data_IF_980419196347
#
_entry.id   IF_980419196347
#
_cell.length_a   1.000
_cell.length_b   1.000
_cell.length_c   1.000
_cell.angle_alpha   90.00
_cell.angle_beta   90.00
_cell.angle_gamma   90.00
#
_symmetry.space_group_name_H-M   'P 1'
#
loop_
_entity.id
_entity.type
_entity.pdbx_description
1 polymer ?
#
# COMPACT_ATOMS: atom_id res chain seq x y z
N UNK A 1 -93.79 -18.26 -5.40
CA UNK A 1 -92.58 -18.43 -4.39
C UNK A 1 -91.33 -18.40 -4.93
N UNK A 2 -91.20 -17.13 -4.88
CA UNK A 2 -89.66 -16.69 -5.05
C UNK A 2 -88.76 -16.89 -4.43
N UNK A 3 -87.58 -17.21 -4.59
CA UNK A 3 -86.44 -17.42 -3.24
C UNK A 3 -85.88 -15.90 -3.64
N UNK A 4 -85.56 -15.44 -2.29
CA UNK A 4 -84.34 -14.19 -2.20
C UNK A 4 -82.97 -14.94 -1.98
N UNK A 5 -82.10 -14.89 -3.38
CA UNK A 5 -80.92 -14.75 -3.28
C UNK A 5 -80.14 -14.12 -2.43
N UNK A 6 -79.29 -14.20 -1.34
CA UNK A 6 -78.57 -13.54 -0.50
C UNK A 6 -77.07 -12.84 -1.42
N UNK A 7 -77.20 -11.19 -1.15
CA UNK A 7 -76.13 -10.81 -2.08
C UNK A 7 -75.07 -11.06 -0.88
N UNK A 8 -73.63 -11.76 -1.48
CA UNK A 8 -72.31 -11.71 -0.67
C UNK A 8 -71.61 -10.41 0.10
N UNK A 9 -71.05 -10.48 0.81
CA UNK A 9 -70.91 -8.88 1.40
C UNK A 9 -69.49 -8.52 0.88
N UNK A 10 -68.83 -7.81 0.75
CA UNK A 10 -68.05 -7.15 0.12
C UNK A 10 -66.68 -6.99 1.14
N UNK A 11 -65.76 -7.58 0.87
CA UNK A 11 -64.65 -7.57 1.76
C UNK A 11 -64.13 -6.56 2.29
N UNK A 12 -64.26 -6.16 3.32
CA UNK A 12 -63.55 -4.91 4.49
C UNK A 12 -62.51 -4.65 3.85
N UNK A 13 -61.61 -3.87 2.85
CA UNK A 13 -60.00 -3.80 2.88
C UNK A 13 -59.73 -3.34 4.21
N UNK A 14 -58.93 -4.39 5.08
CA UNK A 14 -57.98 -3.74 5.63
C UNK A 14 -57.18 -2.76 5.34
N UNK A 15 -57.26 -1.61 6.65
CA UNK A 15 -55.89 -0.65 6.42
C UNK A 15 -55.09 -1.28 6.93
N UNK A 16 -53.64 -0.44 5.67
CA UNK A 16 -52.56 -1.35 6.42
C UNK A 16 -52.35 -0.49 7.48
N UNK A 17 -51.95 -1.40 8.74
CA UNK A 17 -51.38 -0.93 10.02
C UNK A 17 -50.91 0.40 9.75
N UNK A 18 -50.69 1.79 10.28
CA UNK A 18 -49.78 3.13 10.46
C UNK A 18 -48.34 2.54 10.39
N UNK A 19 -47.70 2.38 9.49
CA UNK A 19 -46.41 1.77 9.51
C UNK A 19 -46.09 3.16 10.43
N UNK A 20 -45.40 2.90 11.71
CA UNK A 20 -45.15 4.04 12.19
C UNK A 20 -44.32 4.74 11.65
N UNK A 21 -44.31 6.56 11.37
CA UNK A 21 -43.56 7.36 11.02
C UNK A 21 -42.33 7.19 11.83
N UNK A 22 -42.64 7.38 12.86
CA UNK A 22 -41.60 6.93 14.12
C UNK A 22 -40.62 5.60 14.02
N UNK A 23 -41.26 4.50 12.81
CA UNK A 23 -40.19 3.32 12.84
C UNK A 23 -39.26 3.51 12.05
N UNK A 24 -39.77 4.25 10.87
CA UNK A 24 -39.14 4.70 9.36
C UNK A 24 -38.15 5.77 9.97
N UNK A 25 -38.44 7.11 10.82
CA UNK A 25 -37.80 7.94 10.79
C UNK A 25 -36.66 7.59 11.37
N UNK A 26 -36.98 6.54 12.69
CA UNK A 26 -35.88 5.93 13.43
C UNK A 26 -34.45 5.20 12.64
N UNK A 27 -35.57 4.15 11.75
CA UNK A 27 -34.32 3.70 10.57
C UNK A 27 -33.73 4.48 9.76
N UNK A 28 -33.88 5.57 9.45
CA UNK A 28 -33.32 6.48 8.79
C UNK A 28 -32.45 7.63 9.34
N UNK A 29 -32.57 7.35 10.84
CA UNK A 29 -31.86 7.95 11.77
C UNK A 29 -30.50 7.00 11.89
N UNK A 30 -31.21 5.85 12.35
CA UNK A 30 -30.07 4.94 12.57
C UNK A 30 -28.78 4.65 11.12
N UNK A 31 -29.96 4.96 10.25
CA UNK A 31 -28.82 4.61 8.71
C UNK A 31 -27.97 6.07 8.50
N UNK A 32 -28.59 6.48 8.29
CA UNK A 32 -27.44 8.43 8.48
C UNK A 32 -26.81 8.31 10.25
N UNK A 33 -27.09 8.10 11.36
CA UNK A 33 -25.98 7.88 11.91
C UNK A 33 -24.86 6.83 11.86
N UNK A 34 -25.01 5.62 11.56
CA UNK A 34 -24.22 4.74 10.76
C UNK A 34 -22.94 5.38 9.73
N UNK A 35 -24.24 6.06 8.99
CA UNK A 35 -23.12 6.76 7.53
C UNK A 35 -22.07 7.51 8.10
N UNK A 36 -22.89 8.76 9.35
CA UNK A 36 -22.07 9.34 9.90
C UNK A 36 -20.80 9.30 10.45
N UNK A 37 -21.42 7.83 11.17
CA UNK A 37 -19.99 7.25 12.20
C UNK A 37 -19.17 6.90 10.91
N UNK A 38 -19.73 6.05 10.09
CA UNK A 38 -18.49 5.31 9.29
C UNK A 38 -17.71 6.19 8.88
N UNK A 39 -18.32 7.86 8.05
CA UNK A 39 -17.20 9.02 7.61
C UNK A 39 -16.74 9.49 8.71
N UNK A 40 -17.45 9.70 9.94
CA UNK A 40 -16.27 9.69 10.99
C UNK A 40 -15.01 9.51 11.04
N UNK A 41 -15.26 7.54 10.82
CA UNK A 41 -14.08 7.10 10.75
C UNK A 41 -13.05 7.29 9.81
N UNK A 42 -13.63 7.29 8.88
CA UNK A 42 -12.81 7.81 7.37
C UNK A 42 -11.89 8.72 7.55
N UNK A 43 -11.13 8.89 8.44
CA UNK A 43 -9.70 9.83 8.80
C UNK A 43 -8.52 9.83 7.81
N UNK A 44 -8.85 9.24 6.28
CA UNK A 44 -7.98 9.10 5.45
C UNK A 44 -8.56 9.29 4.55
N UNK A 45 -9.94 10.03 4.27
CA UNK A 45 -10.56 10.62 3.36
C UNK A 45 -10.46 10.04 2.01
N UNK A 46 -11.20 8.42 1.98
CA UNK A 46 -11.04 7.67 1.32
C UNK A 46 -11.99 7.73 0.08
N UNK A 47 -11.73 7.74 -1.36
CA UNK A 47 -12.65 7.92 -2.30
C UNK A 47 -11.90 6.78 -3.55
N UNK A 48 -12.98 5.98 -4.20
CA UNK A 48 -12.99 4.87 -5.39
C UNK A 48 -13.05 6.19 -6.37
N UNK A 49 -11.57 5.53 -7.17
CA UNK A 49 -11.61 6.24 -8.40
C UNK A 49 -11.46 4.80 -9.54
N UNK A 50 -12.35 5.16 -10.05
CA UNK A 50 -13.14 4.19 -11.41
C UNK A 50 -12.11 3.71 -12.55
N UNK A 51 -11.55 4.83 -13.04
CA UNK A 51 -10.76 4.50 -14.12
C UNK A 51 -9.36 3.55 -13.44
N UNK A 52 -8.68 3.78 -11.82
CA UNK A 52 -7.88 2.78 -11.53
C UNK A 52 -8.29 1.85 -11.19
N UNK A 53 -9.87 1.34 -10.37
CA UNK A 53 -10.53 0.66 -9.88
C UNK A 53 -9.96 0.40 -8.49
N UNK A 54 -9.39 1.03 -7.54
CA UNK A 54 -9.16 1.32 -6.46
C UNK A 54 -9.55 2.24 -5.59
N UNK A 55 -9.77 2.26 -4.57
CA UNK A 55 -9.65 3.58 -3.55
C UNK A 55 -8.61 3.82 -3.24
N UNK A 56 -8.76 5.13 -3.12
CA UNK A 56 -7.25 6.09 -2.85
C UNK A 56 -7.47 6.65 -1.66
N UNK A 57 -6.25 6.80 -0.85
CA UNK A 57 -6.80 8.04 0.47
C UNK A 57 -6.06 9.26 0.37
N UNK A 58 -7.59 10.09 -0.41
CA UNK A 58 -6.84 11.28 -0.46
C UNK A 58 -6.34 12.69 0.31
N UNK A 59 -6.56 11.96 1.90
CA UNK A 59 -5.81 12.80 2.95
C UNK A 59 -3.79 13.38 2.58
N UNK A 60 -3.29 11.78 1.86
CA UNK A 60 -2.32 11.99 1.24
C UNK A 60 -1.99 12.60 0.27
N UNK A 61 -1.11 13.45 -0.08
CA UNK A 61 -1.06 13.87 -1.48
C UNK A 61 -0.01 13.36 -2.57
N UNK A 62 0.83 12.59 -1.93
CA UNK A 62 1.94 11.87 -2.29
C UNK A 62 1.66 10.40 -2.48
N UNK A 63 1.21 9.74 -3.68
CA UNK A 63 1.60 8.86 -4.02
C UNK A 63 2.63 8.24 -4.87
N UNK A 64 2.32 6.77 -5.57
CA UNK A 64 3.45 6.41 -6.07
C UNK A 64 2.64 4.58 -6.20
N UNK A 65 4.07 4.28 -6.52
CA UNK A 65 3.29 2.52 -6.96
C UNK A 65 5.01 1.72 -6.98
N UNK A 66 5.45 0.62 -6.89
CA UNK A 66 5.83 -0.37 -7.11
C UNK A 66 6.15 -1.55 -7.81
N UNK A 67 7.13 -1.76 -8.22
CA UNK A 67 6.93 -2.26 -9.71
C UNK A 67 8.17 -3.56 -9.93
N UNK A 68 8.08 -4.40 -10.40
CA UNK A 68 9.08 -5.61 -10.79
C UNK A 68 9.17 -5.93 -11.83
N UNK A 69 9.65 -6.96 -12.81
CA UNK A 69 9.62 -8.00 -13.73
C UNK A 69 8.22 -8.36 -14.13
N UNK A 70 7.52 -8.96 -13.43
CA UNK A 70 5.82 -9.31 -13.44
C UNK A 70 4.78 -7.51 -14.20
N UNK A 71 4.94 -6.77 -13.96
CA UNK A 71 4.32 -5.58 -14.80
C UNK A 71 4.62 -5.35 -15.72
N UNK A 72 5.91 -6.69 -16.19
CA UNK A 72 6.12 -6.49 -17.54
C UNK A 72 6.83 -4.98 -18.38
N UNK A 73 6.53 -4.65 -19.94
CA UNK A 73 7.16 -3.61 -20.39
C UNK A 73 6.13 -2.54 -19.87
N UNK A 74 6.66 -1.72 -19.17
CA UNK A 74 5.71 -0.31 -18.86
C UNK A 74 6.41 1.12 -19.92
N UNK A 75 4.96 1.87 -19.85
CA UNK A 75 5.43 2.62 -20.97
C UNK A 75 5.32 4.05 -19.70
N UNK A 76 6.73 4.17 -19.87
CA UNK A 76 6.99 5.58 -18.76
C UNK A 76 6.55 6.99 -19.32
N UNK A 77 6.68 7.32 -20.19
CA UNK A 77 5.88 8.62 -20.55
C UNK A 77 4.88 8.49 -20.72
N UNK A 78 4.13 7.87 -21.18
CA UNK A 78 2.07 7.39 -20.53
C UNK A 78 1.77 7.67 -18.83
N UNK A 79 2.58 6.84 -18.29
CA UNK A 79 2.73 6.43 -16.54
C UNK A 79 3.01 8.32 -16.15
N UNK A 80 4.19 8.68 -16.07
CA UNK A 80 4.04 9.78 -16.16
C UNK A 80 2.92 11.16 -16.20
N UNK A 81 2.46 10.65 -17.83
CA UNK A 81 1.60 11.94 -17.97
C UNK A 81 0.09 11.63 -16.85
N UNK A 82 -0.08 10.30 -16.67
CA UNK A 82 -1.56 9.61 -15.93
C UNK A 82 -1.82 10.92 -15.12
N UNK A 83 -3.27 11.13 -14.78
CA UNK A 83 -3.77 11.78 -13.64
C UNK A 83 -5.24 11.82 -14.03
N UNK A 84 -5.58 11.43 -12.50
CA UNK A 84 -6.72 11.50 -11.61
C UNK A 84 -7.29 12.07 -10.66
N UNK A 85 -8.28 13.02 -11.25
CA UNK A 85 -8.47 14.30 -10.71
C UNK A 85 -7.53 15.16 -10.45
N UNK A 86 -6.98 15.50 -9.46
CA UNK A 86 -5.43 16.15 -8.73
C UNK A 86 -4.10 15.50 -8.54
N UNK A 87 -4.35 13.79 -8.86
CA UNK A 87 -3.48 12.75 -8.36
C UNK A 87 -2.95 12.60 -9.21
N UNK A 88 -1.28 12.63 -9.07
CA UNK A 88 0.07 12.21 -9.96
C UNK A 88 0.48 11.26 -9.32
N UNK A 89 1.37 10.27 -9.85
CA UNK A 89 2.35 9.31 -8.92
C UNK A 89 3.89 10.40 -9.30
N UNK A 90 4.16 10.01 -8.12
CA UNK A 90 5.54 10.91 -7.66
C UNK A 90 6.45 9.72 -7.51
N UNK A 91 6.07 9.19 -6.76
CA UNK A 91 7.67 8.05 -6.55
C UNK A 91 7.04 6.69 -7.56
N UNK A 92 8.56 5.94 -7.10
CA UNK A 92 8.28 4.63 -7.35
C UNK A 92 9.18 3.90 -7.00
N UNK A 93 8.62 2.53 -6.26
CA UNK A 93 9.59 1.65 -5.92
C UNK A 93 10.21 0.44 -7.01
N UNK A 94 10.98 -0.03 -7.25
CA UNK A 94 11.64 -1.16 -8.62
C UNK A 94 12.35 -2.08 -8.15
N UNK A 95 11.98 -3.36 -8.05
CA UNK A 95 12.52 -4.62 -7.33
C UNK A 95 14.05 -4.46 -8.17
N UNK A 96 14.81 -4.75 -7.68
CA UNK A 96 16.38 -4.68 -7.60
C UNK A 96 16.62 -6.28 -7.68
N UNK A 97 16.82 -6.78 -6.76
CA UNK A 97 17.08 -7.93 -6.19
C UNK A 97 16.65 -8.68 -5.79
N UNK A 98 16.74 -10.30 -5.63
CA UNK A 98 16.04 -11.05 -4.55
C UNK A 98 17.02 -12.28 -3.98
N UNK A 99 17.35 -12.54 -2.79
CA UNK A 99 18.24 -13.31 -2.15
C UNK A 99 19.57 -13.36 -2.44
N UNK A 100 20.67 -14.25 -2.77
CA UNK A 100 21.60 -14.02 -2.94
C UNK A 100 22.25 -14.23 -3.93
N UNK A 101 21.42 -13.59 -5.00
CA UNK A 101 22.29 -13.69 -6.66
C UNK A 101 21.07 -13.60 -7.79
N UNK A 102 19.73 -13.35 -7.51
CA UNK A 102 18.61 -13.17 -8.60
C UNK A 102 18.52 -11.40 -8.67
N UNK A 103 19.21 -11.21 -10.20
CA UNK A 103 18.49 -9.61 -10.25
C UNK A 103 17.01 -9.79 -10.96
N UNK A 104 16.50 -8.46 -11.06
CA UNK A 104 15.41 -8.54 -11.66
C UNK A 104 15.58 -8.06 -12.99
N UNK A 105 15.14 -8.66 -14.10
CA UNK A 105 15.82 -8.43 -15.76
C UNK A 105 15.09 -7.47 -15.93
N UNK A 106 14.23 -6.73 -15.36
CA UNK A 106 13.65 -5.82 -15.95
C UNK A 106 14.33 -3.82 -14.88
N UNK A 107 14.95 -4.84 -14.07
CA UNK A 107 14.98 -3.03 -13.40
C UNK A 107 16.36 -2.51 -13.87
N UNK A 108 17.33 -2.36 -14.76
CA UNK A 108 18.09 -1.85 -15.22
C UNK A 108 17.10 -0.36 -15.95
N UNK A 109 16.45 -1.11 -16.95
CA UNK A 109 15.64 -0.44 -17.58
C UNK A 109 14.40 0.27 -17.13
N UNK A 110 13.67 -0.05 -15.97
CA UNK A 110 12.79 0.23 -15.70
C UNK A 110 13.86 1.75 -14.35
N UNK A 111 14.35 1.47 -14.22
CA UNK A 111 15.43 2.29 -12.95
C UNK A 111 15.93 3.51 -13.80
N UNK A 112 16.35 3.21 -15.11
CA UNK A 112 16.71 4.62 -16.02
C UNK A 112 15.36 5.36 -16.28
N UNK A 113 14.50 4.60 -16.60
CA UNK A 113 13.42 5.50 -17.12
C UNK A 113 12.29 6.24 -16.29
N UNK A 114 12.69 5.27 -14.98
CA UNK A 114 11.90 6.09 -14.41
C UNK A 114 12.74 7.67 -13.25
N UNK A 115 14.04 7.65 -13.64
CA UNK A 115 14.66 9.23 -13.28
C UNK A 115 14.73 9.67 -14.23
N UNK A 116 14.49 9.16 -15.82
CA UNK A 116 14.45 9.99 -17.27
C UNK A 116 12.71 10.96 -17.14
N UNK A 117 12.06 10.51 -16.23
CA UNK A 117 10.30 10.91 -16.04
C UNK A 117 10.29 11.90 -14.82
N UNK A 118 11.50 12.00 -14.48
CA UNK A 118 11.88 12.69 -12.93
C UNK A 118 10.61 12.17 -11.96
N UNK A 119 10.29 10.86 -11.84
CA UNK A 119 10.09 9.97 -10.42
C UNK A 119 11.11 10.35 -9.29
N UNK A 120 10.43 10.43 -8.09
CA UNK A 120 11.41 10.26 -7.27
C UNK A 120 11.36 8.05 -6.89
N UNK A 121 12.31 7.51 -7.00
CA UNK A 121 13.00 6.48 -7.52
C UNK A 121 13.41 5.37 -6.15
N UNK A 122 13.39 4.12 -5.58
CA UNK A 122 13.78 3.42 -4.57
C UNK A 122 13.81 2.09 -5.07
N UNK A 123 14.88 1.60 -4.85
CA UNK A 123 15.48 -0.34 -5.42
C UNK A 123 15.09 -0.90 -3.91
N UNK A 124 14.21 -1.44 -4.10
CA UNK A 124 14.26 -2.83 -3.02
C UNK A 124 14.73 -4.51 -3.59
N UNK A 125 14.99 -5.06 -2.06
CA UNK A 125 16.13 -5.95 -2.28
C UNK A 125 14.43 -7.25 -1.72
N UNK A 126 14.36 -7.93 -1.98
CA UNK A 126 13.89 -9.19 -1.72
C UNK A 126 14.31 -10.23 -1.05
N UNK A 127 14.24 -10.29 0.24
CA UNK A 127 14.73 -11.15 1.36
C UNK A 127 14.06 -12.58 1.56
N UNK A 128 15.38 -13.43 1.31
CA UNK A 128 15.07 -15.00 1.86
C UNK A 128 15.87 -14.92 2.88
N UNK A 129 15.08 -15.44 3.99
CA UNK A 129 15.89 -15.66 5.49
C UNK A 129 16.39 -16.86 5.49
N UNK A 130 16.55 -17.69 4.58
CA UNK A 130 17.78 -19.11 4.24
C UNK A 130 18.80 -18.80 3.71
N UNK A 131 19.36 -17.70 3.46
CA UNK A 131 20.39 -16.97 2.84
C UNK A 131 21.02 -16.13 3.89
N UNK A 132 22.36 -15.83 3.44
CA UNK A 132 23.47 -15.40 4.91
C UNK A 132 23.21 -14.00 4.18
N UNK A 133 23.03 -12.56 5.19
CA UNK A 133 22.75 -11.64 4.90
C UNK A 133 23.93 -10.73 4.17
N UNK A 134 25.11 -11.23 3.84
CA UNK A 134 26.20 -10.58 3.34
C UNK A 134 25.99 -11.06 1.86
N UNK A 135 25.47 -12.12 1.51
CA UNK A 135 25.78 -12.50 0.08
C UNK A 135 24.64 -12.03 -0.64
N UNK A 136 23.23 -11.36 0.20
CA UNK A 136 21.95 -10.86 -0.26
C UNK A 136 22.38 -9.25 -0.39
N UNK A 137 22.76 -8.41 0.59
CA UNK A 137 23.92 -7.12 0.02
C UNK A 137 24.62 -7.04 -0.77
N UNK A 138 25.53 -7.98 -0.98
CA UNK A 138 26.53 -8.12 -2.02
C UNK A 138 25.66 -8.19 -2.91
N UNK A 139 24.44 -8.97 -3.53
CA UNK A 139 24.03 -8.88 -4.89
C UNK A 139 23.29 -7.68 -5.13
N UNK A 140 22.75 -7.09 -3.62
CA UNK A 140 22.01 -5.60 -4.10
C UNK A 140 22.60 -4.56 -4.22
N UNK A 141 24.09 -4.53 -3.69
CA UNK A 141 24.80 -3.23 -3.85
C UNK A 141 25.72 -3.35 -4.76
N UNK A 142 25.79 -4.57 -5.45
CA UNK A 142 26.07 -5.11 -7.20
C UNK A 142 25.33 -4.07 -8.44
N UNK A 143 23.98 -4.07 -7.95
CA UNK A 143 23.36 -4.21 -8.77
C UNK A 143 22.44 -2.59 -8.85
N UNK A 144 22.37 -2.38 -7.49
CA UNK A 144 22.12 -0.79 -7.32
C UNK A 144 23.25 0.00 -6.63
N UNK A 145 23.17 1.05 -7.86
CA UNK A 145 23.35 2.05 -7.85
C UNK A 145 22.84 3.44 -7.46
N UNK A 146 22.90 4.04 -6.54
CA UNK A 146 22.13 5.33 -5.88
C UNK A 146 22.84 6.67 -6.24
N UNK A 147 22.30 7.75 -6.48
CA UNK A 147 22.78 9.34 -6.47
C UNK A 147 21.65 9.92 -5.42
N UNK A 148 22.17 11.20 -5.48
CA UNK A 148 21.59 12.53 -5.10
C UNK A 148 20.18 12.37 -5.63
N UNK A 149 19.00 12.71 -4.86
CA UNK A 149 17.31 12.20 -4.94
C UNK A 149 17.04 10.76 -5.33
N UNK A 150 17.61 9.89 -5.20
CA UNK A 150 17.26 8.22 -5.40
C UNK A 150 16.65 8.42 -3.61
N UNK A 151 15.62 8.05 -3.64
CA UNK A 151 15.16 7.09 -2.06
C UNK A 151 16.16 6.35 -1.72
N UNK A 152 16.09 6.11 -0.06
CA UNK A 152 16.92 4.69 0.48
C UNK A 152 16.48 3.36 0.09
N UNK A 153 17.61 2.98 0.19
CA UNK A 153 17.29 1.31 -0.23
C UNK A 153 16.05 0.32 0.49
N UNK A 154 15.49 -0.11 0.11
CA UNK A 154 14.24 -0.71 0.68
C UNK A 154 15.38 -2.31 0.87
N UNK A 155 15.01 -2.97 2.31
CA UNK A 155 14.60 -4.44 2.59
C UNK A 155 13.17 -4.47 2.54
N UNK A 156 13.08 -5.94 1.47
CA UNK A 156 11.40 -6.08 1.70
C UNK A 156 11.33 -7.25 2.69
N UNK A 157 10.98 -7.76 3.31
CA UNK A 157 11.14 -9.08 4.41
C UNK A 157 9.42 -8.69 4.66
N UNK A 158 9.36 -9.84 3.70
CA UNK A 158 7.76 -10.82 4.25
C UNK A 158 7.28 -12.46 3.73
N UNK A 159 8.92 -13.05 3.88
CA UNK A 159 8.89 -14.37 3.82
C UNK A 159 9.70 -14.91 5.01
N UNK A 160 8.49 -15.71 5.40
CA UNK A 160 8.72 -16.56 6.84
C UNK A 160 9.88 -17.63 6.61
N UNK A 161 10.39 -18.46 7.23
CA UNK A 161 11.69 -19.51 7.63
C UNK A 161 11.17 -20.53 8.38
N UNK A 162 11.41 -22.07 8.41
CA UNK A 162 11.64 -22.85 10.08
C UNK A 162 13.07 -22.71 10.04
N UNK A 163 13.83 -22.91 9.14
CA UNK A 163 15.12 -23.30 9.25
C UNK A 163 15.79 -22.27 10.39
N UNK A 164 14.97 -21.45 10.86
CA UNK A 164 16.07 -20.10 11.80
C UNK A 164 15.19 -19.90 12.57
N UNK A 165 15.45 -19.42 14.28
CA UNK A 165 14.88 -18.84 14.98
C UNK A 165 14.75 -17.42 15.10
N UNK A 166 13.89 -16.75 15.86
CA UNK A 166 13.04 -15.84 15.86
C UNK A 166 15.02 -14.79 15.64
N UNK A 167 15.17 -15.20 16.46
CA UNK A 167 16.39 -13.81 17.21
C UNK A 167 17.51 -14.34 15.82
N UNK A 168 17.81 -15.11 15.20
CA UNK A 168 18.59 -15.75 14.16
C UNK A 168 17.87 -14.61 12.62
N UNK A 169 16.70 -14.60 13.02
CA UNK A 169 16.05 -14.26 11.71
C UNK A 169 16.09 -12.43 11.68
N UNK A 170 16.40 -11.98 12.97
CA UNK A 170 16.42 -10.52 13.68
C UNK A 170 17.88 -10.10 13.34
N UNK A 171 18.46 -10.94 14.05
CA UNK A 171 19.82 -10.50 13.76
C UNK A 171 20.27 -10.32 12.55
N UNK A 172 20.26 -11.87 11.66
CA UNK A 172 20.39 -11.50 10.30
C UNK A 172 19.89 -9.67 9.52
N UNK A 173 18.96 -9.65 9.89
CA UNK A 173 17.82 -8.46 8.84
C UNK A 173 18.93 -7.59 9.83
N UNK A 174 19.29 -7.20 10.57
CA UNK A 174 20.09 -6.42 11.69
C UNK A 174 21.98 -6.00 10.81
N UNK A 175 21.92 -7.13 10.15
CA UNK A 175 23.13 -7.09 9.89
C UNK A 175 22.83 -6.80 7.77
N UNK A 176 22.01 -6.95 7.36
CA UNK A 176 22.04 -6.38 6.13
C UNK A 176 21.57 -4.72 5.89
N UNK A 177 21.28 -4.66 7.00
CA UNK A 177 20.37 -2.94 7.23
C UNK A 177 21.41 -2.27 7.33
N UNK A 178 22.48 -2.61 8.80
CA UNK A 178 23.98 -1.91 9.02
C UNK A 178 24.97 -2.06 7.63
N UNK A 179 24.78 -2.73 6.89
CA UNK A 179 25.57 -3.08 5.74
C UNK A 179 24.99 -2.13 4.56
N UNK A 180 23.68 -1.66 4.48
CA UNK A 180 23.57 -1.38 3.55
C UNK A 180 23.20 0.25 4.06
N UNK A 181 23.27 0.38 5.18
CA UNK A 181 23.25 1.60 5.87
C UNK A 181 25.09 2.43 5.76
N UNK A 182 25.96 1.85 6.17
CA UNK A 182 26.93 2.08 6.00
C UNK A 182 27.57 2.36 4.52
N UNK A 183 26.71 1.31 3.62
CA UNK A 183 27.19 1.46 2.68
C UNK A 183 26.80 2.47 1.61
N UNK A 184 25.46 2.96 1.94
CA UNK A 184 25.14 4.22 0.85
C UNK A 184 24.74 5.06 1.88
N UNK A 185 25.34 5.24 2.90
CA UNK A 185 25.25 6.63 3.88
C UNK A 185 23.93 6.79 4.50
N UNK A 186 22.81 6.45 4.25
CA UNK A 186 21.56 6.70 4.34
C UNK A 186 20.95 5.27 5.24
N UNK A 187 19.85 5.34 6.13
CA UNK A 187 19.67 4.37 6.71
C UNK A 187 18.52 3.76 5.92
N UNK A 188 18.09 2.43 5.62
CA UNK A 188 17.44 1.95 4.63
C UNK A 188 15.81 1.65 5.23
N UNK A 189 14.66 1.81 4.40
CA UNK A 189 13.31 1.29 4.72
C UNK A 189 13.43 -0.02 4.75
N UNK A 190 12.98 -0.34 5.61
CA UNK A 190 11.94 -1.71 5.58
C UNK A 190 10.87 -1.73 5.18
N UNK A 191 10.53 -2.61 4.47
CA UNK A 191 9.32 -3.07 3.77
C UNK A 191 8.44 -4.56 4.28
N UNK A 192 7.47 -4.21 5.01
CA UNK A 192 6.97 -5.43 5.06
C UNK A 192 5.56 -5.25 5.84
N UNK A 193 4.71 -7.22 6.08
CA UNK A 193 3.20 -6.76 6.24
C UNK A 193 3.03 -6.67 7.60
N UNK A 194 1.56 -6.20 8.08
CA UNK A 194 1.25 -6.42 9.72
C UNK A 194 1.87 -7.55 10.48
N UNK A 195 2.05 -8.82 9.90
CA UNK A 195 2.21 -10.13 10.52
C UNK A 195 3.77 -10.39 10.98
N UNK A 196 4.55 -9.89 9.99
CA UNK A 196 6.07 -9.79 10.33
C UNK A 196 6.45 -8.61 10.90
N UNK A 197 5.81 -7.42 10.74
CA UNK A 197 5.93 -6.40 11.53
C UNK A 197 6.12 -6.21 13.05
N UNK A 198 5.04 -7.03 13.46
CA UNK A 198 4.76 -7.25 14.99
C UNK A 198 5.83 -8.41 15.75
N UNK A 199 6.07 -9.31 14.55
CA UNK A 199 6.68 -10.47 15.00
C UNK A 199 8.65 -9.87 14.89
N UNK A 200 8.85 -9.05 14.09
CA UNK A 200 10.12 -8.79 13.77
C UNK A 200 10.82 -7.55 13.76
N UNK A 201 9.85 -6.81 13.62
CA UNK A 201 10.23 -5.21 13.39
C UNK A 201 9.54 -4.11 14.24
N UNK A 202 8.98 -4.36 15.41
CA UNK A 202 8.36 -3.14 15.96
C UNK A 202 9.26 -3.16 17.34
N UNK A 203 9.83 -3.38 17.79
CA UNK A 203 10.79 -3.89 19.14
C UNK A 203 12.21 -3.75 18.31
N UNK A 204 12.47 -4.08 17.55
CA UNK A 204 13.81 -4.30 16.87
C UNK A 204 14.65 -3.42 16.06
N UNK A 205 13.89 -2.76 16.13
CA UNK A 205 14.94 -1.73 14.44
C UNK A 205 13.80 -0.57 14.68
N UNK A 206 13.77 0.17 15.67
CA UNK A 206 13.58 1.61 16.57
C UNK A 206 14.09 2.26 15.36
N UNK A 207 13.32 3.07 14.84
CA UNK A 207 14.17 4.70 14.39
C UNK A 207 14.79 4.02 12.77
N UNK A 208 14.15 2.70 12.15
CA UNK A 208 14.09 2.46 10.51
C UNK A 208 12.50 3.51 9.68
N UNK A 209 13.00 3.91 8.86
CA UNK A 209 11.89 4.10 7.82
C UNK A 209 10.97 2.67 8.24
N UNK A 210 9.63 2.86 8.05
CA UNK A 210 9.28 1.82 7.63
C UNK A 210 8.03 2.30 6.20
N UNK A 211 7.69 1.14 5.37
CA UNK A 211 6.93 0.94 4.72
C UNK A 211 6.11 -0.21 4.69
N UNK A 212 4.60 -0.41 5.21
CA UNK A 212 4.00 -1.39 5.54
C UNK A 212 2.94 -1.48 4.30
N UNK A 213 2.58 -2.96 3.92
CA UNK A 213 1.62 -3.26 3.59
C UNK A 213 0.36 -3.64 3.98
N UNK A 214 -0.72 -3.43 3.85
CA UNK A 214 -1.86 -3.27 4.61
C UNK A 214 -2.86 -3.01 3.38
N UNK A 215 -3.86 -3.80 3.48
CA UNK A 215 -4.94 -3.97 2.32
C UNK A 215 -6.17 -3.99 2.74
N UNK A 216 -5.98 -4.04 4.47
CA UNK A 216 -7.44 -4.89 5.35
C UNK A 216 -7.56 -3.16 5.92
N UNK A 217 -7.41 -2.02 6.29
CA UNK A 217 -7.62 -0.96 7.07
C UNK A 217 -7.73 -0.19 6.32
N UNK A 218 -8.97 0.66 6.41
CA UNK A 218 -8.72 2.35 6.47
C UNK A 218 -7.72 3.24 6.90
N UNK A 219 -7.14 2.68 8.38
CA UNK A 219 -6.96 3.14 8.90
C UNK A 219 -5.16 2.22 9.41
N UNK A 220 -3.83 3.19 9.61
CA UNK A 220 -2.39 2.57 10.21
C UNK A 220 -2.63 2.23 11.78
N UNK A 221 -3.73 2.50 12.82
CA UNK A 221 -3.82 2.72 14.43
C UNK A 221 -3.21 1.57 14.90
N UNK A 222 -3.04 0.67 13.99
CA UNK A 222 -2.63 -0.75 14.73
C UNK A 222 -0.76 -1.02 14.81
N UNK A 223 -0.01 0.11 14.15
CA UNK A 223 1.00 0.49 13.99
C UNK A 223 1.75 1.33 14.91
N UNK A 224 3.33 1.66 15.09
CA UNK A 224 3.50 2.65 15.98
C UNK A 224 3.76 3.65 14.25
N UNK A 225 3.25 4.41 14.84
CA UNK A 225 2.88 5.32 13.83
C UNK A 225 4.55 6.58 13.53
N UNK A 226 4.58 6.98 14.62
CA UNK A 226 5.91 7.64 14.42
C UNK A 226 6.96 7.28 13.59
N UNK A 227 6.92 6.05 12.53
CA UNK A 227 8.38 5.92 12.32
C UNK A 227 7.64 5.64 10.52
N UNK A 228 5.89 4.71 10.11
CA UNK A 228 5.73 4.81 8.96
C UNK A 228 5.88 5.66 8.18
N UNK A 229 6.61 6.04 7.05
CA UNK A 229 7.09 6.68 5.84
C UNK A 229 5.68 6.36 4.71
N UNK A 230 5.88 4.70 4.03
CA UNK A 230 5.04 4.93 3.05
C UNK A 230 4.13 3.61 3.85
N UNK A 231 2.91 3.36 2.75
CA UNK A 231 1.70 2.68 3.11
C UNK A 231 1.39 1.64 1.80
N UNK A 232 1.50 0.67 1.64
CA UNK A 232 1.15 -0.06 0.15
C UNK A 232 -0.25 -0.67 0.76
N UNK A 233 -1.66 0.18 -0.05
CA UNK A 233 -3.04 -0.01 0.54
C UNK A 233 -3.37 -0.95 -0.21
N UNK A 234 -3.03 -0.79 -1.51
CA UNK A 234 -3.64 -2.19 -3.04
C UNK A 234 -2.62 -2.57 -3.74
N UNK A 235 -3.15 -3.73 -3.98
CA UNK A 235 -2.16 -4.47 -5.36
C UNK A 235 -2.81 -4.34 -6.31
N UNK A 236 -4.15 -4.07 -6.50
CA UNK A 236 -5.22 -4.56 -7.46
C UNK A 236 -5.50 -3.09 -8.37
N UNK A 237 -4.97 -2.25 -8.32
CA UNK A 237 -4.44 -0.86 -9.13
C UNK A 237 -4.69 -1.26 -10.80
N UNK A 238 -5.00 -0.39 -11.20
CA UNK A 238 -4.48 -0.36 -13.06
C UNK A 238 -4.10 1.24 -13.04
N UNK A 239 -2.81 1.34 -14.12
CA UNK A 239 -2.79 2.33 -14.67
C UNK A 239 -2.39 2.91 -15.81
N UNK A 240 -1.96 4.23 -16.41
CA UNK A 240 -1.76 4.58 -17.75
C UNK A 240 -0.59 3.98 -17.78
N UNK A 241 -0.26 3.25 -18.86
CA UNK A 241 1.28 2.57 -19.09
C UNK A 241 1.58 1.78 -18.76
N UNK A 242 0.71 1.11 -18.30
CA UNK A 242 1.48 -0.39 -17.20
C UNK A 242 -0.27 -1.58 -17.18
N UNK A 243 0.05 -2.37 -18.01
CA UNK A 243 -0.65 -3.56 -18.54
C UNK A 243 -1.06 -4.64 -17.25
N UNK A 244 -2.31 -4.71 -16.68
CA UNK A 244 -2.62 -5.75 -15.49
C UNK A 244 -2.62 -4.99 -14.31
N UNK A 245 -2.84 -5.52 -13.47
CA UNK A 245 -2.78 -4.76 -11.74
C UNK A 245 -1.28 -4.61 -11.40
N UNK A 246 -1.36 -3.55 -10.18
CA UNK A 246 0.03 -2.61 -9.86
C UNK A 246 -0.33 -2.12 -8.52
N UNK A 247 0.40 -2.45 -7.71
CA UNK A 247 0.65 -1.64 -6.35
C UNK A 247 0.92 -0.72 -6.48
N UNK A 248 -0.05 -0.04 -5.26
CA UNK A 248 -0.07 1.34 -5.15
C UNK A 248 0.05 1.67 -3.69
N UNK A 249 0.38 2.77 -3.60
CA UNK A 249 1.43 3.22 -2.38
C UNK A 249 1.10 4.84 -2.18
N UNK A 250 1.16 5.10 -0.61
CA UNK A 250 1.16 6.32 -0.50
C UNK A 250 2.15 6.86 0.40
N UNK A 251 3.07 7.64 0.37
CA UNK A 251 3.92 8.72 1.82
C UNK A 251 2.92 9.25 2.29
N UNK A 252 3.48 9.21 3.71
CA UNK A 252 2.96 9.93 4.81
C UNK A 252 3.59 11.07 5.45
N UNK A 253 3.63 12.26 4.61
CA UNK A 253 4.13 13.39 4.71
C UNK A 253 3.98 14.46 3.53
N UNK A 254 5.05 15.16 3.47
CA UNK A 254 4.82 16.37 2.70
C UNK A 254 5.72 15.83 1.38
N UNK A 255 5.97 17.09 -0.02
CA UNK A 255 7.17 16.64 -0.72
C UNK A 255 8.75 16.98 0.25
N UNK A 256 8.67 18.11 1.25
CA UNK A 256 9.65 18.44 1.92
C UNK A 256 10.25 17.06 2.37
N UNK A 257 9.18 16.62 3.25
CA UNK A 257 9.22 14.80 4.05
C UNK A 257 9.92 14.32 2.85
N UNK A 258 9.74 13.89 1.65
CA UNK A 258 10.22 12.94 1.03
C UNK A 258 11.49 13.34 0.49
N UNK A 259 11.66 14.70 -0.06
CA UNK A 259 13.12 15.33 -0.35
C UNK A 259 13.76 15.28 0.69
N UNK A 260 13.65 14.88 2.17
CA UNK A 260 14.29 14.97 3.16
C UNK A 260 15.12 13.75 3.53
N UNK A 261 13.89 12.37 2.62
CA UNK A 261 14.46 10.73 2.77
C UNK A 261 15.64 10.87 1.81
N UNK A 262 15.69 11.35 1.03
CA UNK A 262 16.17 10.99 -0.53
C UNK A 262 17.70 11.11 0.13
N UNK A 263 18.58 10.72 -0.60
CA UNK A 263 20.28 11.26 -0.60
C UNK A 263 20.06 12.21 -1.10
N UNK A 264 21.53 12.39 0.18
CA UNK A 264 22.06 14.15 0.07
C UNK A 264 23.05 14.51 -1.22
#
# INVERSE_FOLDING_TARGET
>A
MARRVSTPSSPKKRALPPIGWGAIVALVLLVGGGIWYVNRLNTNEWRHVSKIGIRLPFKYSIHGIDVSKHNGRINWPELRQMRFEELRLQFVFIKATEGASLTDKDFKNNWKQADGVGLYRGAYHFYIPWRTPESQFENFKRSVKLKKGDLPPVLDFELGTNALSQEQVIANLKTWLTLAENYYGVRPIIYTNADFYRRYIKENFVGYPLWIADYSGWTLNRYDDAVIHFWQHSKSGYTDGIRGPVDYNVFLGDVGDLKALCLK
#
